data_IF_979611567378
#
_entry.id   IF_979611567378
#
_cell.length_a   1.000
_cell.length_b   1.000
_cell.length_c   1.000
_cell.angle_alpha   90.00
_cell.angle_beta   90.00
_cell.angle_gamma   90.00
#
_symmetry.space_group_name_H-M   'P 1'
#
loop_
_entity.id
_entity.type
_entity.pdbx_description
1 polymer ?
#
# COMPACT_ATOMS: atom_id res chain seq x y z
N UNK A 1 0.87 -19.85 -66.83
CA UNK A 1 1.69 -21.34 -66.22
C UNK A 1 2.86 -20.67 -65.72
N UNK A 2 3.36 -20.88 -64.83
CA UNK A 2 4.42 -20.92 -63.97
C UNK A 2 4.75 -20.26 -62.15
N UNK A 3 4.15 -21.77 -61.94
CA UNK A 3 4.40 -21.60 -60.40
C UNK A 3 5.79 -21.83 -59.98
N UNK A 4 6.64 -20.74 -59.06
CA UNK A 4 8.07 -21.48 -59.26
C UNK A 4 7.94 -21.73 -57.47
N UNK A 5 7.91 -22.52 -57.51
CA UNK A 5 8.04 -23.84 -55.95
C UNK A 5 9.84 -24.25 -55.91
N UNK A 6 9.83 -22.87 -54.70
CA UNK A 6 11.32 -23.49 -54.41
C UNK A 6 11.22 -24.25 -53.61
N UNK A 7 11.29 -25.35 -53.14
CA UNK A 7 12.00 -26.42 -52.46
C UNK A 7 13.20 -26.07 -51.65
N UNK A 8 13.21 -26.17 -50.58
CA UNK A 8 13.94 -25.97 -49.27
C UNK A 8 14.36 -27.34 -48.81
N UNK A 9 16.31 -27.35 -48.76
CA UNK A 9 16.58 -28.98 -48.44
C UNK A 9 16.78 -29.17 -46.90
N UNK A 10 16.28 -30.17 -46.24
CA UNK A 10 16.45 -30.55 -44.94
C UNK A 10 17.55 -30.42 -44.20
N UNK A 11 17.18 -29.61 -43.25
CA UNK A 11 17.58 -29.24 -42.11
C UNK A 11 18.52 -30.22 -41.12
N UNK A 12 19.59 -30.40 -41.11
CA UNK A 12 20.11 -31.09 -40.18
C UNK A 12 20.21 -31.17 -38.22
N UNK A 13 19.51 -32.32 -38.25
CA UNK A 13 19.18 -32.19 -36.57
C UNK A 13 20.61 -31.99 -36.20
N UNK A 14 20.62 -31.43 -34.99
CA UNK A 14 21.83 -31.08 -34.28
C UNK A 14 21.70 -30.24 -32.97
N UNK A 15 22.21 -30.75 -31.75
CA UNK A 15 22.62 -30.10 -30.57
C UNK A 15 21.04 -29.34 -29.86
N UNK A 16 20.24 -29.98 -29.11
CA UNK A 16 19.65 -29.54 -28.00
C UNK A 16 20.27 -28.53 -27.25
N UNK A 17 20.43 -27.17 -27.62
CA UNK A 17 21.64 -26.39 -26.31
C UNK A 17 21.54 -26.74 -24.87
N UNK A 18 22.10 -26.38 -23.96
CA UNK A 18 22.08 -26.83 -22.69
C UNK A 18 20.87 -25.96 -22.10
N UNK A 19 20.11 -26.48 -21.72
CA UNK A 19 18.68 -26.37 -20.49
C UNK A 19 19.49 -25.38 -19.55
N UNK A 20 18.21 -24.20 -19.43
CA UNK A 20 18.95 -23.08 -18.61
C UNK A 20 18.59 -23.96 -16.82
N UNK A 21 20.00 -23.73 -16.51
CA UNK A 21 20.09 -24.58 -15.12
C UNK A 21 19.29 -24.22 -13.79
N UNK A 22 18.10 -25.10 -14.05
CA UNK A 22 16.99 -24.81 -12.96
C UNK A 22 17.58 -24.54 -11.51
N UNK A 23 18.99 -24.62 -11.37
CA UNK A 23 19.48 -24.40 -10.02
C UNK A 23 19.41 -22.64 -10.25
N UNK A 24 19.68 -21.97 -10.95
CA UNK A 24 20.16 -20.53 -11.07
C UNK A 24 18.53 -19.91 -10.09
N UNK A 25 17.67 -20.41 -10.50
CA UNK A 25 16.11 -20.24 -10.42
C UNK A 25 16.03 -20.45 -8.39
N UNK A 26 16.49 -21.63 -8.11
CA UNK A 26 16.40 -21.93 -6.64
C UNK A 26 17.45 -20.86 -5.57
N UNK A 27 18.10 -20.46 -5.81
CA UNK A 27 19.32 -20.09 -4.88
C UNK A 27 18.80 -18.32 -4.78
N UNK A 28 18.30 -17.91 -5.96
CA UNK A 28 17.96 -16.78 -5.61
C UNK A 28 17.00 -16.22 -4.81
N UNK A 29 16.38 -17.26 -3.94
CA UNK A 29 15.17 -17.40 -2.75
C UNK A 29 15.78 -17.02 -1.35
N UNK A 30 16.65 -16.68 -1.27
CA UNK A 30 17.32 -17.01 0.38
C UNK A 30 18.00 -15.49 0.28
N UNK A 31 17.05 -14.35 0.60
CA UNK A 31 17.53 -12.98 0.86
C UNK A 31 17.71 -13.41 2.09
N UNK A 32 19.62 -13.47 2.74
CA UNK A 32 19.42 -13.21 4.17
C UNK A 32 18.42 -12.21 5.27
N UNK A 33 18.33 -12.64 6.49
CA UNK A 33 17.76 -11.87 7.29
C UNK A 33 18.10 -10.24 7.37
N UNK A 34 19.39 -10.03 7.43
CA UNK A 34 19.68 -9.13 7.50
C UNK A 34 19.93 -8.20 5.83
N UNK A 35 19.53 -9.23 4.51
CA UNK A 35 19.34 -8.15 3.56
C UNK A 35 18.09 -7.47 3.57
N UNK A 36 16.74 -8.20 4.01
CA UNK A 36 15.66 -7.97 4.20
C UNK A 36 15.08 -7.00 5.01
N UNK A 37 16.02 -7.18 5.89
CA UNK A 37 15.49 -5.52 6.91
C UNK A 37 16.29 -4.53 6.39
N UNK A 38 17.32 -4.45 5.47
CA UNK A 38 17.98 -3.30 4.93
C UNK A 38 16.92 -2.58 3.40
N UNK A 39 16.78 -3.48 2.97
CA UNK A 39 15.62 -3.72 1.96
C UNK A 39 14.37 -2.80 2.79
N UNK A 40 13.68 -3.35 3.61
CA UNK A 40 12.97 -2.76 4.52
C UNK A 40 13.10 -1.04 4.92
N UNK A 41 14.10 -1.21 5.36
CA UNK A 41 14.37 -0.15 5.89
C UNK A 41 15.20 0.95 4.62
N UNK A 42 15.24 0.75 3.26
CA UNK A 42 15.61 1.63 2.29
C UNK A 42 14.09 2.26 1.46
N UNK A 43 13.11 1.28 1.87
CA UNK A 43 11.45 1.55 1.05
C UNK A 43 11.26 2.28 2.06
N UNK A 44 11.37 2.16 3.83
CA UNK A 44 10.86 3.02 4.56
C UNK A 44 11.20 4.51 4.84
N UNK A 45 12.82 4.44 5.04
CA UNK A 45 13.11 5.59 4.20
C UNK A 45 12.86 6.69 3.33
N UNK A 46 12.70 5.72 2.01
CA UNK A 46 11.94 6.14 0.59
C UNK A 46 10.52 7.25 0.91
N UNK A 47 10.11 6.11 1.98
CA UNK A 47 8.38 6.64 2.20
C UNK A 47 8.57 7.62 3.01
N UNK A 48 9.63 7.87 3.87
CA UNK A 48 9.77 9.48 4.66
C UNK A 48 9.85 10.11 4.35
N UNK A 49 11.03 9.78 3.46
CA UNK A 49 11.55 10.84 2.52
C UNK A 49 10.37 12.09 1.54
N UNK A 50 9.40 10.66 1.08
CA UNK A 50 8.17 11.07 0.50
C UNK A 50 7.30 11.90 0.94
N UNK A 51 6.72 11.52 1.99
CA UNK A 51 6.36 12.29 3.62
C UNK A 51 6.76 13.87 3.98
N UNK A 52 8.46 13.63 3.58
CA UNK A 52 8.75 14.99 3.78
C UNK A 52 8.68 15.70 2.59
N UNK A 53 8.52 15.78 1.76
CA UNK A 53 8.28 16.76 0.47
C UNK A 53 6.67 17.14 0.54
N UNK A 54 5.95 16.85 1.59
CA UNK A 54 4.37 17.46 1.68
C UNK A 54 4.20 17.21 3.09
N UNK A 55 5.04 18.58 4.11
CA UNK A 55 4.70 17.98 5.41
C UNK A 55 3.39 18.84 5.76
N UNK A 56 2.90 19.80 4.72
CA UNK A 56 1.58 20.53 5.09
C UNK A 56 0.46 19.34 5.26
N UNK A 57 0.57 18.48 4.22
CA UNK A 57 -0.45 17.64 4.49
C UNK A 57 -0.38 16.70 5.64
N UNK A 58 0.63 16.38 5.97
CA UNK A 58 0.76 15.40 7.04
C UNK A 58 0.84 16.07 8.76
N UNK A 59 0.72 17.63 8.93
CA UNK A 59 0.91 18.58 9.39
C UNK A 59 -0.73 19.01 10.38
N UNK A 60 -1.64 18.68 8.78
CA UNK A 60 -3.08 19.23 9.08
C UNK A 60 -3.80 17.81 9.67
N UNK A 61 -3.29 16.59 8.87
CA UNK A 61 -3.59 14.90 9.01
C UNK A 61 -3.40 14.82 10.79
N UNK A 62 -2.37 15.72 11.47
CA UNK A 62 -2.10 15.34 12.77
C UNK A 62 -2.74 16.76 13.81
N UNK A 63 -2.95 17.77 13.16
CA UNK A 63 -3.14 18.82 13.74
C UNK A 63 -4.94 19.00 14.05
N UNK A 64 -5.33 18.45 12.80
CA UNK A 64 -7.15 18.73 12.79
C UNK A 64 -7.69 17.61 14.07
N UNK A 65 -7.23 16.74 14.24
CA UNK A 65 -7.60 15.53 15.36
C UNK A 65 -7.35 16.28 16.58
N UNK A 66 -6.70 16.98 16.99
CA UNK A 66 -5.69 17.67 18.29
C UNK A 66 -6.25 18.61 18.71
N UNK A 67 -6.82 19.48 17.62
CA UNK A 67 -7.27 20.50 17.80
C UNK A 67 -8.83 20.47 17.81
N UNK A 68 -9.30 19.59 17.44
CA UNK A 68 -11.02 19.09 17.45
C UNK A 68 -11.04 18.21 19.41
N UNK A 69 -10.20 17.38 19.50
CA UNK A 69 -9.87 16.77 21.05
C UNK A 69 -9.92 18.16 21.81
N UNK A 70 -9.01 19.38 21.61
CA UNK A 70 -8.83 20.35 22.87
C UNK A 70 -10.23 21.21 22.98
N UNK A 71 -10.84 21.35 21.58
CA UNK A 71 -11.71 22.02 21.55
C UNK A 71 -13.49 21.82 22.38
N UNK A 72 -13.25 20.20 21.47
CA UNK A 72 -14.28 19.57 22.38
C UNK A 72 -14.14 19.09 23.79
N UNK A 73 -12.89 18.60 24.46
CA UNK A 73 -12.71 18.47 25.68
C UNK A 73 -12.89 19.68 26.62
N UNK A 74 -11.82 20.65 26.01
CA UNK A 74 -11.90 21.74 27.26
C UNK A 74 -12.72 22.83 27.06
N UNK A 75 -13.14 23.34 25.38
CA UNK A 75 -14.12 24.68 25.69
C UNK A 75 -15.15 24.04 25.74
N UNK A 76 -16.12 22.67 25.36
CA UNK A 76 -17.18 22.35 25.05
C UNK A 76 -17.94 21.27 26.27
N UNK A 77 -17.09 21.00 26.98
CA UNK A 77 -16.52 19.44 27.71
C UNK A 77 -17.55 19.70 29.24
N UNK A 78 -17.33 21.14 29.67
CA UNK A 78 -18.11 21.96 30.63
C UNK A 78 -19.15 22.04 30.25
N UNK A 79 -19.51 22.70 29.60
CA UNK A 79 -20.66 23.46 29.26
C UNK A 79 -21.71 22.68 28.32
N UNK A 80 -21.47 21.79 27.25
CA UNK A 80 -22.38 20.89 27.00
C UNK A 80 -22.38 19.74 27.93
N UNK A 81 -21.30 19.05 28.44
CA UNK A 81 -21.41 18.31 30.03
C UNK A 81 -22.87 18.68 30.81
N UNK A 82 -22.79 19.48 31.38
CA UNK A 82 -23.32 20.34 31.77
C UNK A 82 -25.12 20.33 31.47
N UNK A 83 -25.15 21.11 29.84
CA UNK A 83 -26.08 20.85 29.57
C UNK A 83 -27.23 19.36 29.15
N UNK A 84 -26.08 18.34 29.33
CA UNK A 84 -27.06 17.10 29.37
C UNK A 84 -26.93 16.78 30.69
N UNK A 85 -26.77 17.47 31.44
CA UNK A 85 -27.22 16.81 32.79
C UNK A 85 -26.25 16.04 34.01
N UNK A 86 -25.03 15.62 33.30
CA UNK A 86 -24.02 15.22 33.43
C UNK A 86 -22.52 16.08 33.27
N UNK A 87 -21.90 15.07 34.24
CA UNK A 87 -20.16 16.00 34.02
C UNK A 87 -19.63 16.08 33.06
N UNK A 88 -18.48 16.58 32.58
CA UNK A 88 -17.37 16.91 31.63
C UNK A 88 -17.05 15.60 31.20
N UNK A 89 -16.52 14.12 32.27
CA UNK A 89 -15.61 13.10 31.94
C UNK A 89 -17.18 12.19 31.29
N UNK A 90 -18.37 12.50 31.82
CA UNK A 90 -19.44 11.66 31.07
C UNK A 90 -19.69 11.79 29.24
N UNK A 91 -19.37 12.97 29.01
CA UNK A 91 -19.60 13.99 27.87
C UNK A 91 -18.20 13.64 27.32
N UNK A 92 -16.91 13.30 27.35
CA UNK A 92 -15.64 12.91 27.06
C UNK A 92 -15.98 11.48 26.63
N UNK A 93 -16.62 10.24 27.44
CA UNK A 93 -16.60 9.15 27.67
C UNK A 93 -17.57 8.78 26.39
N UNK A 94 -18.63 9.61 25.78
CA UNK A 94 -19.74 9.78 25.29
C UNK A 94 -18.92 10.29 23.55
N UNK A 95 -18.50 11.16 23.42
CA UNK A 95 -17.78 11.80 22.32
C UNK A 95 -16.65 10.98 21.74
N UNK A 96 -15.72 10.62 22.49
CA UNK A 96 -14.24 9.57 21.93
C UNK A 96 -15.01 8.61 21.07
N UNK A 97 -15.92 8.03 21.30
CA UNK A 97 -16.11 6.53 20.90
C UNK A 97 -16.63 7.36 19.22
N UNK A 98 -17.02 8.15 19.06
CA UNK A 98 -17.53 8.84 17.66
C UNK A 98 -16.51 9.41 17.03
N UNK A 99 -15.69 10.24 17.89
CA UNK A 99 -14.89 10.66 16.75
C UNK A 99 -13.97 9.61 16.29
N UNK A 100 -13.41 8.63 17.21
CA UNK A 100 -12.66 7.40 17.01
C UNK A 100 -13.32 6.47 15.61
N UNK A 101 -14.98 6.36 15.65
CA UNK A 101 -15.29 5.70 14.24
C UNK A 101 -15.74 6.55 13.34
N UNK A 102 -15.52 8.09 13.22
CA UNK A 102 -15.31 9.12 12.00
C UNK A 102 -13.84 9.05 11.59
N UNK A 103 -12.60 8.88 12.29
CA UNK A 103 -11.60 8.83 11.98
C UNK A 103 -11.92 7.44 11.37
N UNK A 104 -11.93 6.53 11.70
CA UNK A 104 -11.59 4.97 11.24
C UNK A 104 -12.20 5.10 9.69
N UNK A 105 -13.49 5.65 9.49
CA UNK A 105 -14.41 6.12 7.99
C UNK A 105 -13.66 6.66 7.39
N UNK A 106 -12.22 7.49 7.71
CA UNK A 106 -12.08 8.58 7.20
C UNK A 106 -10.59 7.82 6.32
N UNK A 107 -9.96 7.38 7.30
CA UNK A 107 -9.04 6.12 6.76
C UNK A 107 -9.18 5.24 6.02
N UNK A 108 -10.44 4.70 5.69
CA UNK A 108 -11.22 3.67 5.74
C UNK A 108 -11.20 4.38 3.32
N UNK A 109 -11.95 5.22 4.14
CA UNK A 109 -12.01 6.52 2.39
C UNK A 109 -10.45 6.54 2.12
N UNK A 110 -9.67 6.82 2.49
CA UNK A 110 -8.25 7.44 2.18
C UNK A 110 -7.73 5.91 1.19
N UNK A 111 -7.49 5.08 2.03
CA UNK A 111 -7.08 3.27 1.79
C UNK A 111 -8.22 2.58 0.33
N UNK A 112 -9.30 2.84 0.32
CA UNK A 112 -10.09 2.66 -0.63
C UNK A 112 -10.17 3.17 -1.98
N UNK A 113 -9.58 4.74 -1.70
CA UNK A 113 -9.32 4.92 -3.00
C UNK A 113 -8.02 5.12 -3.59
N UNK A 114 -7.17 4.53 -2.49
CA UNK A 114 -5.56 4.40 -3.12
C UNK A 114 -6.34 2.56 -3.71
N UNK A 115 -6.66 2.16 -3.21
CA UNK A 115 -6.72 0.76 -3.80
C UNK A 115 -7.26 0.62 -5.22
N UNK A 116 -8.50 1.90 -5.33
CA UNK A 116 -9.02 1.80 -6.43
C UNK A 116 -8.67 2.30 -7.91
N UNK A 117 -7.52 3.30 -7.21
CA UNK A 117 -6.28 3.86 -7.96
C UNK A 117 -5.63 3.18 -8.36
N UNK A 118 -4.91 1.96 -7.52
CA UNK A 118 -4.36 0.94 -8.18
C UNK A 118 -4.94 -0.44 -9.14
N UNK A 119 -6.17 -0.62 -9.13
CA UNK A 119 -7.14 -0.94 -10.04
C UNK A 119 -7.35 -0.20 -11.30
N UNK A 120 -7.01 1.56 -11.20
CA UNK A 120 -7.52 2.05 -12.87
C UNK A 120 -6.04 2.15 -13.41
N UNK A 121 -5.11 2.15 -12.67
CA UNK A 121 -3.87 2.17 -12.90
C UNK A 121 -3.22 0.62 -13.46
N UNK A 122 -3.98 -0.27 -13.63
CA UNK A 122 -3.95 -2.29 -14.00
C UNK A 122 -2.68 -2.49 -13.13
N UNK A 123 -2.44 -2.14 -12.40
CA UNK A 123 -1.14 -2.58 -11.10
C UNK A 123 -1.40 -3.94 -11.46
N UNK A 124 -2.80 -4.89 -10.77
CA UNK A 124 -2.50 -5.50 -10.73
C UNK A 124 -2.73 -7.16 -11.81
N UNK A 125 -3.30 -6.28 -13.46
CA UNK A 125 -3.17 -6.75 -14.37
C UNK A 125 -1.54 -7.22 -14.74
N UNK A 126 -0.65 -6.26 -14.58
CA UNK A 126 1.11 -5.78 -14.69
C UNK A 126 1.52 -7.32 -14.07
N UNK A 127 0.64 -7.44 -12.31
CA UNK A 127 1.38 -8.77 -11.51
C UNK A 127 0.87 -9.63 -12.18
N UNK A 128 -0.24 -10.06 -12.95
CA UNK A 128 -0.86 -11.27 -13.10
C UNK A 128 0.09 -11.53 -14.32
N UNK A 129 0.69 -11.14 -15.17
CA UNK A 129 1.76 -10.89 -16.29
C UNK A 129 3.42 -11.55 -15.80
N UNK A 130 3.53 -11.04 -15.30
CA UNK A 130 5.31 -11.39 -14.41
C UNK A 130 5.09 -12.48 -13.31
N UNK A 131 6.40 -13.25 -13.79
CA UNK A 131 6.45 -14.69 -12.73
C UNK A 131 6.44 -13.88 -11.23
N UNK A 132 5.34 -13.75 -10.94
CA UNK A 132 5.37 -13.79 -9.21
C UNK A 132 4.34 -14.75 -8.64
N UNK A 133 4.84 -15.12 -7.51
CA UNK A 133 3.73 -16.07 -6.99
C UNK A 133 2.75 -15.34 -6.85
N UNK A 134 1.52 -16.42 -6.86
CA UNK A 134 0.31 -16.20 -6.66
C UNK A 134 -0.35 -15.61 -5.37
N UNK A 135 1.19 -15.67 -4.15
CA UNK A 135 0.01 -15.05 -2.73
C UNK A 135 0.53 -13.72 -2.56
N UNK A 136 1.25 -13.22 -4.08
CA UNK A 136 1.74 -11.62 -3.71
C UNK A 136 0.50 -10.63 -4.40
N UNK A 137 -0.79 -11.25 -5.04
CA UNK A 137 -1.69 -10.64 -5.57
C UNK A 137 -3.17 -10.54 -4.91
#
# INVERSE_FOLDING_TARGET
>A
MSSTTTTLPPAPAGSAGPAPSKAAVAEEGRIGLRANLRHIGALARRNLLQIKKDPESMFDVLLMPIVFIVLFVYVFGGSVGASLGGNRHDYVNYLVPGLMAMMGMNIAMAVGTGVNDDFRKGVMDRFRTMPIARSSV
#
